data_IF_419437807680
#
_entry.id   IF_419437807680
#
_cell.length_a   1.000
_cell.length_b   1.000
_cell.length_c   1.000
_cell.angle_alpha   90.00
_cell.angle_beta   90.00
_cell.angle_gamma   90.00
#
_symmetry.space_group_name_H-M   'P 1'
#
loop_
_entity.id
_entity.type
_entity.pdbx_description
1 polymer ?
#
# COMPACT_ATOMS: atom_id res chain seq x y z
N UNK A 1 -66.28 -38.45 1.04
CA UNK A 1 -65.06 -38.07 2.61
C UNK A 1 -63.75 -38.45 2.69
N UNK A 2 -63.55 -39.98 2.42
CA UNK A 2 -62.13 -40.06 2.53
C UNK A 2 -61.22 -40.26 1.48
N UNK A 3 -61.80 -39.27 0.09
CA UNK A 3 -60.96 -38.91 -0.69
C UNK A 3 -60.47 -37.54 -0.10
N UNK A 4 -61.19 -36.76 -0.13
CA UNK A 4 -60.71 -35.11 0.27
C UNK A 4 -59.65 -35.23 0.93
N UNK A 5 -60.02 -35.79 2.58
CA UNK A 5 -58.90 -36.28 3.72
C UNK A 5 -57.57 -36.36 3.13
N UNK A 6 -57.35 -37.76 1.76
CA UNK A 6 -56.53 -37.84 1.24
C UNK A 6 -56.05 -36.48 0.77
N UNK A 7 -56.33 -36.05 -0.02
CA UNK A 7 -55.96 -34.78 -0.92
C UNK A 7 -55.16 -33.79 0.13
N UNK A 8 -56.27 -33.70 0.75
CA UNK A 8 -55.84 -32.12 1.86
C UNK A 8 -54.35 -32.68 2.40
N UNK A 9 -54.33 -34.24 2.77
CA UNK A 9 -53.44 -34.23 3.83
C UNK A 9 -52.01 -34.56 2.63
N UNK A 10 -52.14 -34.65 1.63
CA UNK A 10 -50.50 -34.94 0.19
C UNK A 10 -50.69 -33.56 0.23
N UNK A 11 -51.39 -32.24 -0.24
CA UNK A 11 -51.56 -31.09 -0.05
C UNK A 11 -50.73 -30.29 0.96
N UNK A 12 -51.08 -30.99 2.42
CA UNK A 12 -50.17 -30.48 3.35
C UNK A 12 -48.66 -30.75 3.40
N UNK A 13 -48.44 -31.99 3.24
CA UNK A 13 -46.64 -32.51 3.26
C UNK A 13 -45.87 -31.77 2.32
N UNK A 14 -46.60 -31.40 1.02
CA UNK A 14 -45.99 -30.78 -0.23
C UNK A 14 -45.76 -29.03 0.34
N UNK A 15 -46.51 -28.59 0.47
CA UNK A 15 -46.43 -27.34 1.41
C UNK A 15 -45.10 -27.07 2.72
N UNK A 16 -45.56 -28.09 3.71
CA UNK A 16 -44.61 -28.43 4.67
C UNK A 16 -43.06 -28.60 3.91
N UNK A 17 -42.99 -29.43 2.70
CA UNK A 17 -41.64 -29.50 2.27
C UNK A 17 -41.20 -28.54 1.41
N UNK A 18 -42.08 -27.62 0.68
CA UNK A 18 -41.95 -26.33 0.24
C UNK A 18 -41.86 -25.64 1.29
N UNK A 19 -42.26 -25.06 2.42
CA UNK A 19 -41.77 -24.25 3.00
C UNK A 19 -39.90 -24.96 3.86
N UNK A 20 -40.11 -26.01 4.31
CA UNK A 20 -38.59 -26.32 4.58
C UNK A 20 -37.54 -26.28 3.62
N UNK A 21 -37.93 -26.92 2.25
CA UNK A 21 -37.09 -25.87 1.11
C UNK A 21 -36.38 -24.67 1.13
N UNK A 22 -37.88 -23.92 1.42
CA UNK A 22 -37.18 -22.54 0.92
C UNK A 22 -36.73 -21.74 1.95
N UNK A 23 -37.06 -22.79 3.46
CA UNK A 23 -36.18 -21.62 4.77
C UNK A 23 -34.81 -22.18 4.77
N UNK A 24 -34.42 -23.11 4.40
CA UNK A 24 -33.01 -23.96 4.13
C UNK A 24 -31.96 -23.21 2.79
N UNK A 25 -32.98 -22.98 1.86
CA UNK A 25 -32.25 -22.32 1.08
C UNK A 25 -31.59 -20.87 0.95
N UNK A 26 -32.79 -20.18 1.80
CA UNK A 26 -32.84 -18.65 2.29
C UNK A 26 -31.51 -18.77 3.13
N UNK A 27 -31.77 -19.95 4.77
CA UNK A 27 -30.91 -20.31 5.21
C UNK A 27 -29.19 -19.81 4.66
N UNK A 28 -29.10 -20.76 3.54
CA UNK A 28 -27.56 -21.05 2.69
C UNK A 28 -27.30 -19.98 2.54
N UNK A 29 -28.06 -19.65 1.43
CA UNK A 29 -28.32 -18.25 0.91
C UNK A 29 -27.54 -16.71 1.56
N UNK A 30 -28.38 -16.85 2.96
CA UNK A 30 -27.63 -15.75 4.18
C UNK A 30 -26.07 -16.07 4.34
N UNK A 31 -25.74 -17.38 4.32
CA UNK A 31 -24.78 -17.82 5.23
C UNK A 31 -23.40 -17.48 3.64
N UNK A 32 -23.82 -17.87 2.56
CA UNK A 32 -23.42 -17.54 1.15
C UNK A 32 -22.88 -16.03 0.94
N UNK A 33 -23.69 -15.06 1.50
CA UNK A 33 -23.76 -13.98 1.30
C UNK A 33 -22.64 -13.41 2.51
N UNK A 34 -22.91 -13.81 3.34
CA UNK A 34 -22.04 -13.11 4.87
C UNK A 34 -20.14 -13.61 4.42
N UNK A 35 -20.05 -14.91 3.71
CA UNK A 35 -18.59 -15.23 3.73
C UNK A 35 -18.45 -14.63 2.54
N UNK A 36 -19.40 -14.26 1.11
CA UNK A 36 -18.85 -13.42 0.03
C UNK A 36 -18.67 -12.07 0.63
N UNK A 37 -19.14 -11.73 1.45
CA UNK A 37 -18.88 -10.37 1.72
C UNK A 37 -17.07 -10.30 3.20
N UNK A 38 -17.39 -11.56 3.72
CA UNK A 38 -15.60 -11.10 4.28
C UNK A 38 -15.10 -11.33 3.23
N UNK A 39 -15.30 -11.96 2.51
CA UNK A 39 -13.99 -12.46 1.40
C UNK A 39 -14.17 -11.15 0.56
N UNK A 40 -14.55 -10.27 0.12
CA UNK A 40 -14.91 -9.34 -0.58
C UNK A 40 -13.96 -7.92 0.26
N UNK A 41 -14.17 -8.06 1.77
CA UNK A 41 -13.25 -7.44 2.49
C UNK A 41 -11.98 -7.54 2.68
N UNK A 42 -11.79 -8.74 2.92
CA UNK A 42 -9.97 -9.87 3.21
C UNK A 42 -9.54 -9.05 1.14
N UNK A 43 -10.52 -9.20 0.01
CA UNK A 43 -10.08 -8.98 -0.95
C UNK A 43 -9.63 -7.39 -1.32
N UNK A 44 -10.70 -6.17 -1.01
CA UNK A 44 -9.90 -5.01 -0.72
C UNK A 44 -8.98 -4.47 0.20
N UNK A 45 -8.81 -5.23 1.22
CA UNK A 45 -7.48 -5.27 1.96
C UNK A 45 -6.48 -5.52 1.41
N UNK A 46 -5.99 -6.12 0.50
CA UNK A 46 -5.11 -7.01 -0.10
C UNK A 46 -4.74 -5.88 -1.43
N UNK A 47 -5.60 -5.25 -1.71
CA UNK A 47 -5.85 -4.24 -3.02
C UNK A 47 -5.41 -2.95 -2.44
N UNK A 48 -5.83 -2.54 -1.02
CA UNK A 48 -4.97 -1.38 -0.35
C UNK A 48 -3.83 -1.37 0.04
N UNK A 49 -2.94 -2.09 -0.98
CA UNK A 49 -1.09 -2.19 -0.57
C UNK A 49 -0.90 -0.55 -0.63
N UNK A 50 -0.30 -0.36 -0.06
CA UNK A 50 0.57 1.24 0.45
C UNK A 50 1.67 1.20 0.64
N UNK A 51 2.86 1.22 0.07
CA UNK A 51 4.09 1.07 -0.29
C UNK A 51 5.21 2.16 -0.74
N UNK A 52 6.34 2.63 -0.35
CA UNK A 52 7.06 3.48 -1.17
C UNK A 52 8.66 3.16 -1.37
N UNK A 53 9.04 3.03 -2.26
CA UNK A 53 10.27 2.34 -3.00
C UNK A 53 11.52 3.56 -2.76
N UNK A 54 12.59 3.22 -2.60
CA UNK A 54 13.34 4.48 -2.33
C UNK A 54 14.58 4.10 -2.77
N UNK A 55 15.36 4.73 -4.28
CA UNK A 55 16.28 4.52 -4.96
C UNK A 55 17.42 5.63 -5.21
N UNK A 56 18.74 5.59 -5.15
CA UNK A 56 19.58 6.34 -4.95
C UNK A 56 19.92 6.72 -6.32
N UNK A 57 20.12 7.96 -6.91
CA UNK A 57 20.38 8.65 -8.55
C UNK A 57 22.00 9.38 -7.66
N UNK A 58 22.74 9.04 -8.73
CA UNK A 58 23.79 10.26 -8.86
C UNK A 58 23.05 11.33 -10.05
N UNK A 59 23.62 12.79 -9.77
CA UNK A 59 22.80 13.90 -10.07
C UNK A 59 24.60 14.36 -10.91
N UNK A 60 24.66 14.21 -12.15
CA UNK A 60 25.78 14.34 -13.20
C UNK A 60 25.82 15.96 -13.74
N UNK A 61 26.41 17.16 -13.37
CA UNK A 61 25.93 18.12 -14.21
C UNK A 61 27.27 18.19 -15.38
N UNK A 62 27.73 19.14 -15.85
CA UNK A 62 28.66 19.40 -16.94
C UNK A 62 29.10 20.94 -16.25
N UNK A 63 30.82 21.07 -16.76
CA UNK A 63 31.67 21.48 -16.56
C UNK A 63 31.44 22.86 -17.74
N UNK A 64 32.05 24.19 -17.19
CA UNK A 64 32.68 25.22 -18.55
C UNK A 64 33.24 24.23 -19.51
N UNK A 65 33.68 22.93 -19.55
CA UNK A 65 34.53 22.42 -21.20
C UNK A 65 33.86 21.46 -21.30
N UNK A 66 32.33 21.35 -20.55
CA UNK A 66 31.36 20.15 -21.58
C UNK A 66 31.37 18.59 -20.80
N UNK A 67 32.80 18.56 -19.83
CA UNK A 67 32.65 17.23 -19.25
C UNK A 67 31.60 16.88 -18.08
N UNK A 68 31.27 15.71 -18.03
CA UNK A 68 30.34 15.41 -17.19
C UNK A 68 31.13 15.23 -15.93
N UNK A 69 30.58 15.67 -14.43
CA UNK A 69 31.00 15.83 -13.05
C UNK A 69 29.94 15.49 -12.39
N UNK A 70 30.54 14.96 -11.41
CA UNK A 70 29.95 14.29 -10.11
C UNK A 70 29.42 15.59 -9.27
N UNK A 71 28.05 16.15 -8.76
CA UNK A 71 27.61 17.28 -8.35
C UNK A 71 27.22 16.51 -6.72
N UNK A 72 25.96 15.36 -7.17
CA UNK A 72 25.61 15.19 -5.33
C UNK A 72 24.54 13.70 -5.45
N UNK A 73 24.19 13.18 -4.64
CA UNK A 73 23.47 12.15 -4.52
C UNK A 73 22.23 12.56 -4.09
N UNK A 74 20.90 12.39 -4.64
CA UNK A 74 19.40 11.95 -4.33
C UNK A 74 19.40 10.74 -4.02
N UNK A 75 18.20 10.64 -2.73
CA UNK A 75 17.23 9.47 -2.80
C UNK A 75 16.11 10.17 -3.63
N UNK A 76 15.79 9.01 -4.33
CA UNK A 76 14.31 8.97 -5.36
C UNK A 76 13.28 7.94 -4.45
N UNK A 77 12.24 9.25 -3.91
CA UNK A 77 10.99 7.90 -3.55
C UNK A 77 10.04 7.97 -4.25
N UNK A 78 9.48 6.83 -4.98
CA UNK A 78 8.31 6.42 -5.34
C UNK A 78 7.35 5.51 -4.53
N UNK A 79 5.83 6.04 -4.97
CA UNK A 79 4.81 5.09 -4.93
C UNK A 79 4.56 4.14 -5.41
N UNK A 80 4.63 3.32 -4.77
CA UNK A 80 4.46 1.90 -4.84
C UNK A 80 2.94 1.09 -4.91
N UNK A 81 2.36 2.01 -3.78
CA UNK A 81 0.89 1.51 -3.54
C UNK A 81 -0.39 1.72 -5.06
N UNK A 82 -1.31 1.26 -4.58
CA UNK A 82 -2.25 1.25 -5.43
C UNK A 82 -3.13 2.50 -5.37
N UNK A 83 -2.86 3.67 -4.88
CA UNK A 83 -3.38 4.71 -5.04
C UNK A 83 -1.93 6.02 -4.53
N UNK A 84 -2.78 7.40 -4.71
CA UNK A 84 -1.63 8.03 -4.06
C UNK A 84 -1.63 8.44 -3.08
N UNK A 85 -0.42 8.65 -2.57
CA UNK A 85 0.36 9.16 -1.04
C UNK A 85 0.95 10.55 -0.97
N UNK A 86 0.67 10.65 0.08
CA UNK A 86 1.23 12.28 1.01
C UNK A 86 2.01 12.20 1.68
N UNK A 87 3.26 12.63 1.52
CA UNK A 87 4.46 12.56 1.72
C UNK A 87 4.09 13.69 3.01
N UNK A 88 4.35 13.52 3.73
CA UNK A 88 4.44 14.53 5.75
C UNK A 88 5.89 15.12 5.81
N UNK A 89 6.22 14.32 6.25
CA UNK A 89 8.10 14.51 6.63
C UNK A 89 8.80 13.37 6.57
N UNK A 90 9.93 13.89 6.70
CA UNK A 90 11.02 12.77 6.35
C UNK A 90 12.07 12.80 7.36
N UNK A 91 12.76 11.66 7.93
CA UNK A 91 14.18 11.94 8.96
C UNK A 91 15.60 11.27 7.84
N UNK A 92 16.35 12.01 8.25
CA UNK A 92 17.53 11.57 7.21
C UNK A 92 18.59 11.94 8.14
N UNK A 93 18.81 10.76 8.74
CA UNK A 93 20.25 10.54 9.57
C UNK A 93 20.07 11.17 10.67
N UNK A 94 18.84 11.26 11.49
CA UNK A 94 18.19 11.86 12.64
C UNK A 94 17.57 13.70 12.53
N UNK A 95 18.12 14.27 11.44
CA UNK A 95 17.65 15.49 11.12
C UNK A 95 16.28 15.15 10.29
N UNK A 96 15.13 15.88 10.96
CA UNK A 96 14.02 16.09 10.30
C UNK A 96 13.21 17.07 8.98
N UNK A 97 12.48 16.62 8.30
CA UNK A 97 12.33 18.15 7.20
C UNK A 97 10.95 17.91 6.96
N UNK A 98 10.26 18.58 7.05
CA UNK A 98 8.72 19.13 6.60
C UNK A 98 8.73 18.95 5.17
N UNK A 99 7.84 18.13 4.59
CA UNK A 99 7.65 18.25 3.14
C UNK A 99 6.17 18.92 2.83
N UNK A 100 5.30 18.75 3.84
CA UNK A 100 3.85 20.05 3.63
C UNK A 100 2.99 18.85 2.61
N UNK A 101 2.66 17.68 2.71
CA UNK A 101 1.75 16.94 2.05
C UNK A 101 2.08 16.55 0.81
N UNK A 102 2.88 16.68 0.45
CA UNK A 102 3.79 16.47 -1.65
C UNK A 102 3.33 15.18 -1.97
N UNK A 103 2.13 15.35 -3.12
CA UNK A 103 1.64 14.34 -3.71
C UNK A 103 2.30 13.33 -4.54
N UNK A 104 2.63 12.40 -4.16
CA UNK A 104 3.21 10.82 -4.67
C UNK A 104 2.56 10.54 -5.37
N UNK A 105 2.02 10.98 -6.99
CA UNK A 105 1.13 9.37 -7.60
C UNK A 105 1.34 8.37 -8.31
N UNK A 106 0.25 7.68 -8.44
CA UNK A 106 0.27 6.16 -8.63
C UNK A 106 1.03 6.48 -10.47
N UNK A 107 2.39 5.76 -10.34
CA UNK A 107 2.89 5.52 -11.68
C UNK A 107 3.29 6.88 -12.34
N UNK A 108 4.47 6.40 -13.34
CA UNK A 108 4.94 7.31 -14.33
C UNK A 108 6.27 7.51 -13.71
N UNK A 109 6.60 8.56 -14.34
CA UNK A 109 8.32 9.76 -13.63
C UNK A 109 8.41 10.37 -12.52
N UNK A 110 6.94 10.33 -12.01
CA UNK A 110 7.43 11.64 -10.63
C UNK A 110 7.92 10.76 -9.49
N UNK A 111 8.65 11.36 -8.94
CA UNK A 111 9.45 10.71 -7.99
C UNK A 111 9.81 12.57 -7.00
N UNK A 112 9.68 11.80 -5.62
CA UNK A 112 10.25 12.68 -4.88
C UNK A 112 11.31 12.53 -4.46
N UNK A 113 12.98 13.71 -4.62
CA UNK A 113 13.85 14.02 -4.70
C UNK A 113 14.45 14.35 -2.87
N UNK A 114 14.78 13.66 -2.34
CA UNK A 114 15.57 13.83 -1.06
C UNK A 114 17.17 13.89 -1.12
N UNK A 115 17.73 15.23 -1.49
CA UNK A 115 18.68 15.55 -1.26
C UNK A 115 19.81 14.73 -0.34
N UNK A 116 20.82 14.37 -0.49
CA UNK A 116 21.63 13.62 0.41
C UNK A 116 22.87 14.71 0.62
N UNK A 117 22.81 14.94 2.15
CA UNK A 117 23.99 16.42 2.54
C UNK A 117 25.09 15.46 1.97
N UNK A 118 26.06 16.90 2.13
CA UNK A 118 27.90 16.02 1.51
C UNK A 118 28.11 15.27 3.21
N UNK A 119 27.70 15.87 4.57
CA UNK A 119 28.06 14.81 5.55
C UNK A 119 27.72 13.63 5.80
N UNK A 120 26.49 13.62 5.19
CA UNK A 120 25.92 12.06 4.56
C UNK A 120 26.89 11.04 3.63
N UNK A 121 26.73 12.24 2.93
CA UNK A 121 27.68 11.30 1.69
C UNK A 121 29.43 10.84 2.25
N UNK A 122 29.80 11.74 2.91
CA UNK A 122 31.46 11.30 3.50
C UNK A 122 31.20 10.27 4.83
N UNK A 123 30.48 10.27 5.23
CA UNK A 123 29.85 9.18 6.20
C UNK A 123 29.94 7.88 5.79
N UNK A 124 29.33 7.86 4.42
CA UNK A 124 29.35 6.25 3.46
C UNK A 124 27.93 5.43 4.44
N UNK A 125 27.13 6.22 5.04
CA UNK A 125 25.84 5.47 6.02
C UNK A 125 24.51 6.44 5.92
N UNK A 126 23.72 5.85 5.77
CA UNK A 126 22.42 6.81 5.86
C UNK A 126 21.37 6.10 6.57
N UNK A 127 20.62 6.39 7.37
CA UNK A 127 19.14 6.19 7.69
C UNK A 127 18.17 7.31 7.29
N UNK A 128 17.05 6.70 6.72
CA UNK A 128 16.29 7.23 6.27
C UNK A 128 14.64 7.08 6.37
N UNK A 129 14.01 7.95 7.27
CA UNK A 129 12.45 7.59 8.01
C UNK A 129 11.54 8.47 7.08
N UNK A 130 10.38 7.43 6.39
CA UNK A 130 9.21 8.57 5.62
C UNK A 130 8.10 8.29 6.00
N UNK A 131 7.44 9.30 6.47
CA UNK A 131 6.29 9.47 6.79
C UNK A 131 5.16 10.02 6.02
N UNK A 132 4.11 9.12 5.87
CA UNK A 132 2.94 9.74 4.83
C UNK A 132 1.74 9.02 4.90
N UNK A 133 0.89 9.53 4.33
CA UNK A 133 -0.34 9.31 4.49
C UNK A 133 -1.04 8.51 3.03
N UNK A 134 -1.95 7.50 3.60
CA UNK A 134 -2.30 7.16 1.98
C UNK A 134 -3.95 7.87 1.73
N UNK A 135 -4.33 8.03 0.77
CA UNK A 135 -5.89 8.39 0.38
C UNK A 135 -6.77 8.37 1.35
N UNK A 136 -6.95 7.96 2.80
CA UNK A 136 -8.00 7.80 3.77
C UNK A 136 -7.43 8.27 4.96
N UNK A 137 -6.35 8.34 4.55
CA UNK A 137 -5.92 9.24 5.90
C UNK A 137 -4.90 8.64 7.16
N UNK A 138 -4.68 7.31 6.61
CA UNK A 138 -3.91 6.25 7.21
C UNK A 138 -2.48 6.87 7.11
N UNK A 139 -1.97 6.98 8.48
CA UNK A 139 -0.64 6.98 8.23
C UNK A 139 0.32 5.77 8.12
N UNK A 140 1.45 6.20 7.56
CA UNK A 140 2.78 4.68 7.75
C UNK A 140 3.91 5.71 8.32
N UNK A 141 4.79 4.69 8.29
CA UNK A 141 6.20 5.01 8.58
C UNK A 141 6.98 4.17 7.65
N UNK A 142 7.51 4.24 6.78
CA UNK A 142 8.86 3.41 6.55
C UNK A 142 10.23 3.91 6.66
N UNK A 143 11.12 3.20 7.17
CA UNK A 143 12.46 3.22 6.96
C UNK A 143 13.28 2.71 6.18
N UNK A 144 14.66 3.05 6.18
CA UNK A 144 15.21 2.38 4.87
C UNK A 144 16.91 2.98 5.33
N UNK A 145 17.41 2.01 5.15
CA UNK A 145 19.05 2.20 5.77
C UNK A 145 20.18 2.15 4.10
N UNK A 146 21.06 3.00 4.35
CA UNK A 146 22.12 2.57 2.89
C UNK A 146 23.40 2.90 3.84
N UNK A 147 23.96 2.18 2.71
CA UNK A 147 25.27 2.04 2.84
C UNK A 147 26.17 2.74 1.79
N UNK A 148 27.20 2.86 1.38
CA UNK A 148 28.07 3.58 0.12
C UNK A 148 28.93 2.47 0.02
N UNK A 149 28.82 1.71 -0.84
CA UNK A 149 29.77 0.67 -1.49
C UNK A 149 29.66 0.74 -2.67
N UNK A 150 31.37 0.60 -2.86
CA UNK A 150 31.92 0.64 -4.67
C UNK A 150 31.04 1.89 -5.25
N UNK A 151 31.39 2.77 -4.79
CA UNK A 151 30.97 4.34 -5.23
C UNK A 151 29.26 4.58 -5.79
N UNK A 152 28.36 3.30 -5.41
CA UNK A 152 27.39 3.51 -5.59
C UNK A 152 26.64 3.16 -3.63
N UNK A 153 25.00 3.47 -3.58
CA UNK A 153 24.16 3.53 -2.47
C UNK A 153 23.34 2.05 -2.47
N UNK A 154 23.74 1.58 -1.76
CA UNK A 154 23.19 -0.33 -1.34
C UNK A 154 21.80 0.41 -0.54
N UNK A 155 20.63 0.44 -0.99
CA UNK A 155 19.28 1.01 -0.07
C UNK A 155 18.91 -0.49 0.16
N UNK A 156 18.74 -0.85 1.60
CA UNK A 156 18.12 -1.85 2.07
C UNK A 156 16.17 -0.51 3.02
N UNK A 157 15.38 -1.59 2.84
CA UNK A 157 14.04 -1.07 3.33
C UNK A 157 13.75 -1.67 4.24
N UNK A 158 13.32 -1.66 4.96
CA UNK A 158 12.51 -2.18 6.45
C UNK A 158 11.06 -2.56 6.02
N UNK A 159 10.22 -3.19 6.20
CA UNK A 159 8.83 -3.32 5.84
C UNK A 159 8.41 -2.08 6.99
N UNK A 160 7.59 -1.39 6.05
CA UNK A 160 6.76 -0.05 6.59
C UNK A 160 5.83 -0.46 8.06
N UNK A 161 5.53 0.19 8.91
CA UNK A 161 4.36 -0.06 9.72
C UNK A 161 3.57 0.97 9.47
N UNK A 162 1.93 0.45 10.16
CA UNK A 162 1.15 1.64 10.19
C UNK A 162 1.70 2.08 11.30
N UNK A 163 1.22 3.33 11.65
CA UNK A 163 1.28 4.22 12.79
C UNK A 163 -0.15 4.64 13.83
#
# INVERSE_FOLDING_TARGET
>A
MVITDKILLWQTIVVFLTFLTASAATYLAWMIGRRQNEINKQALDIQNFVETFVMPQRVIGQDEQGNQKFLYWNLLVKNASSYPIYLNRFVLNGVAHLIGNSVVPIGGDNWYAIPVSKDVQEKGELSLEIEFEDYLGTQYLSRHYGKLENANWQIRSEKRNKV
#
